data_IF_093930263317
#
_entry.id   IF_093930263317
#
_cell.length_a   1.000
_cell.length_b   1.000
_cell.length_c   1.000
_cell.angle_alpha   90.00
_cell.angle_beta   90.00
_cell.angle_gamma   90.00
#
_symmetry.space_group_name_H-M   'P 1'
#
loop_
_entity.id
_entity.type
_entity.pdbx_description
1 polymer ?
#
# COMPACT_ATOMS: atom_id res chain seq x y z
N UNK A 1 4.74 13.56 -13.17
CA UNK A 1 5.75 12.54 -12.78
C UNK A 1 6.84 12.61 -11.82
N UNK A 2 7.34 11.19 -11.44
CA UNK A 2 7.55 11.26 -10.61
C UNK A 2 9.39 11.16 -10.56
N UNK A 3 10.09 12.22 -9.96
CA UNK A 3 11.61 11.90 -9.52
C UNK A 3 12.11 10.75 -8.53
N UNK A 4 11.59 10.23 -7.05
CA UNK A 4 11.61 9.66 -6.09
C UNK A 4 10.15 9.95 -5.65
N UNK A 5 10.16 8.23 -5.29
CA UNK A 5 8.76 7.78 -4.33
C UNK A 5 9.53 7.11 -2.94
N UNK A 6 10.13 7.67 -2.03
CA UNK A 6 10.92 6.90 -0.89
C UNK A 6 9.90 6.85 0.06
N UNK A 7 9.46 5.28 0.27
CA UNK A 7 8.63 4.39 1.20
C UNK A 7 9.70 3.88 2.71
N UNK A 8 8.96 4.23 3.28
CA UNK A 8 9.42 3.83 5.40
C UNK A 8 7.93 3.10 5.56
N UNK A 9 8.37 1.91 6.00
CA UNK A 9 7.15 1.60 7.02
C UNK A 9 7.80 0.64 8.01
N UNK A 10 7.37 1.06 9.59
CA UNK A 10 7.39 0.50 10.16
C UNK A 10 6.22 -0.34 10.66
N UNK A 11 6.73 -1.85 10.86
CA UNK A 11 4.98 -2.68 11.63
C UNK A 11 5.62 -2.92 13.05
N UNK A 12 4.89 -3.13 13.31
CA UNK A 12 4.52 -2.89 14.94
C UNK A 12 3.94 -4.38 15.63
N UNK A 13 4.50 -5.21 16.49
CA UNK A 13 3.42 -6.49 16.63
C UNK A 13 2.67 -6.39 17.62
N UNK A 14 1.41 -5.85 17.54
CA UNK A 14 0.48 -5.65 18.18
C UNK A 14 -0.17 -7.40 17.85
N UNK A 15 0.24 -8.01 17.19
CA UNK A 15 -0.78 -9.86 16.88
C UNK A 15 -0.74 -10.02 18.30
N UNK A 16 1.00 -9.75 19.20
CA UNK A 16 1.21 -10.54 19.88
C UNK A 16 0.22 -10.46 21.40
N UNK A 17 -0.30 -9.11 21.16
CA UNK A 17 -0.86 -8.59 22.37
C UNK A 17 -2.83 -8.48 22.16
N UNK A 18 -3.11 -9.08 21.01
CA UNK A 18 -4.66 -8.88 20.77
C UNK A 18 -5.18 -10.35 20.24
N UNK A 19 -4.21 -11.06 20.55
CA UNK A 19 -4.56 -12.89 19.96
C UNK A 19 -4.45 -12.81 19.03
N UNK A 20 -3.26 -12.88 18.02
CA UNK A 20 -3.31 -12.85 16.61
C UNK A 20 -4.15 -11.63 15.56
N UNK A 21 -4.73 -11.10 16.04
CA UNK A 21 -5.70 -10.45 14.96
C UNK A 21 -5.20 -10.12 13.75
N UNK A 22 -4.01 -8.65 14.49
CA UNK A 22 -3.57 -7.96 13.23
C UNK A 22 -2.00 -7.19 14.40
N UNK A 23 -1.31 -7.07 12.86
CA UNK A 23 -0.39 -5.98 13.48
C UNK A 23 -0.50 -4.73 13.11
N UNK A 24 0.13 -3.76 13.54
CA UNK A 24 -0.30 -2.40 12.92
C UNK A 24 1.29 -1.51 12.30
N UNK A 25 0.78 -1.18 11.06
CA UNK A 25 1.57 -0.71 10.18
C UNK A 25 1.71 0.78 9.92
N UNK A 26 2.67 1.32 10.38
CA UNK A 26 3.05 3.20 10.17
C UNK A 26 3.36 3.33 8.60
N UNK A 27 3.06 4.14 7.72
CA UNK A 27 3.96 4.12 6.14
C UNK A 27 4.03 5.67 6.30
N UNK A 28 5.06 6.22 5.93
CA UNK A 28 5.72 7.40 5.52
C UNK A 28 6.03 7.16 4.18
N UNK A 29 5.46 7.83 3.24
CA UNK A 29 6.31 8.46 1.89
C UNK A 29 6.08 10.07 1.42
N UNK A 30 8.15 9.75 1.48
CA UNK A 30 8.24 11.03 0.41
C UNK A 30 8.57 11.33 -0.86
N UNK A 31 7.78 11.85 -1.50
CA UNK A 31 7.65 12.07 -2.98
C UNK A 31 8.12 13.40 -3.40
N UNK A 32 9.13 13.23 -4.40
CA UNK A 32 9.71 13.85 -5.26
C UNK A 32 8.96 14.18 -6.82
N UNK A 33 8.46 15.09 -7.41
CA UNK A 33 7.77 15.43 -8.60
C UNK A 33 9.09 16.30 -9.39
N UNK A 34 8.90 16.20 -11.00
CA UNK A 34 8.93 16.57 -12.10
C UNK A 34 8.42 18.65 -11.65
N UNK A 35 6.71 17.92 -12.23
CA UNK A 35 5.71 19.30 -11.91
C UNK A 35 5.02 19.47 -10.48
N UNK A 36 4.64 20.35 -10.37
CA UNK A 36 4.05 20.40 -9.07
C UNK A 36 2.70 19.43 -9.47
N UNK A 37 2.18 18.95 -7.69
CA UNK A 37 0.75 17.97 -8.08
C UNK A 37 -0.25 19.19 -7.99
N UNK A 38 -1.56 18.94 -8.54
CA UNK A 38 -2.25 19.99 -8.58
C UNK A 38 -2.98 19.77 -7.04
N UNK A 39 -3.36 21.11 -6.99
CA UNK A 39 -3.87 21.04 -5.42
C UNK A 39 -5.47 20.40 -5.37
N UNK A 40 -5.84 19.69 -6.31
CA UNK A 40 -7.47 19.26 -5.98
C UNK A 40 -6.76 17.52 -6.50
N UNK A 41 -5.57 17.14 -6.66
CA UNK A 41 -5.56 15.52 -6.29
C UNK A 41 -5.61 15.41 -4.53
N UNK A 42 -6.16 14.02 -5.05
CA UNK A 42 -6.46 14.11 -3.79
C UNK A 42 -6.47 12.25 -3.86
N UNK A 43 -6.06 11.48 -3.17
CA UNK A 43 -5.84 9.82 -2.76
C UNK A 43 -6.96 9.20 -1.56
N UNK A 44 -7.41 7.93 -1.94
CA UNK A 44 -7.94 7.65 -0.36
C UNK A 44 -6.51 6.76 0.01
N UNK A 45 -6.14 6.86 1.25
CA UNK A 45 -5.49 5.95 1.79
C UNK A 45 -6.32 5.05 2.77
N UNK A 46 -5.70 3.87 3.06
CA UNK A 46 -6.05 3.26 4.34
C UNK A 46 -6.56 4.08 6.10
N UNK A 47 -6.90 3.87 6.64
CA UNK A 47 -7.48 4.70 7.92
C UNK A 47 -7.44 4.06 8.93
N UNK A 48 -6.83 3.05 8.96
CA UNK A 48 -6.59 2.39 10.17
C UNK A 48 -7.56 1.84 11.21
N UNK A 49 -8.89 1.73 10.83
CA UNK A 49 -9.85 1.31 10.93
C UNK A 49 -9.77 -0.56 11.27
N UNK A 50 -10.94 -0.83 11.96
CA UNK A 50 -11.14 -2.05 11.87
C UNK A 50 -11.94 -2.80 10.61
N UNK A 51 -11.52 -3.41 9.66
CA UNK A 51 -12.34 -4.27 8.31
C UNK A 51 -12.10 -5.39 8.68
N UNK A 52 -13.82 -5.69 8.65
CA UNK A 52 -14.50 -6.98 8.84
C UNK A 52 -14.03 -7.95 7.99
N UNK A 53 -13.48 -9.31 8.52
CA UNK A 53 -13.17 -10.16 7.58
C UNK A 53 -13.64 -10.16 6.07
N UNK A 54 -14.97 -10.60 6.11
CA UNK A 54 -16.03 -10.55 4.86
C UNK A 54 -15.74 -9.19 3.65
N UNK A 55 -15.26 -8.05 4.33
CA UNK A 55 -15.17 -6.72 3.60
C UNK A 55 -14.08 -7.09 2.64
N UNK A 56 -12.99 -7.95 3.38
CA UNK A 56 -11.78 -8.03 2.66
C UNK A 56 -11.50 -9.07 1.50
N UNK A 57 -12.59 -10.04 1.76
CA UNK A 57 -12.95 -11.04 0.91
C UNK A 57 -13.09 -10.67 -0.50
N UNK A 58 -14.60 -9.69 -0.03
CA UNK A 58 -14.53 -9.06 -1.06
C UNK A 58 -14.32 -7.64 -2.02
N UNK A 59 -13.25 -7.18 -1.18
CA UNK A 59 -12.06 -6.00 -1.66
C UNK A 59 -10.66 -6.78 -2.58
N UNK A 60 -10.76 -7.98 -1.94
CA UNK A 60 -9.68 -9.56 -3.03
C UNK A 60 -10.54 -9.88 -3.76
N UNK A 61 -11.45 -10.24 -3.91
CA UNK A 61 -12.02 -10.58 -5.15
C UNK A 61 -12.47 -9.45 -6.29
N UNK A 62 -12.14 -8.45 -5.93
CA UNK A 62 -12.41 -7.46 -6.66
C UNK A 62 -11.16 -6.72 -7.16
N UNK A 63 -10.28 -7.29 -6.56
CA UNK A 63 -8.73 -7.10 -7.04
C UNK A 63 -8.45 -5.51 -6.64
N UNK A 64 -9.05 -5.32 -5.63
CA UNK A 64 -8.98 -3.70 -4.74
C UNK A 64 -8.11 -3.60 -3.80
N UNK A 65 -6.73 -3.49 -3.87
CA UNK A 65 -5.77 -3.56 -3.04
C UNK A 65 -5.51 -2.27 -1.69
N UNK A 66 -4.96 -2.67 -0.72
CA UNK A 66 -5.07 -2.09 0.36
C UNK A 66 -3.63 -0.97 0.62
N UNK A 67 -3.76 -0.30 -0.66
CA UNK A 67 -2.40 0.84 -0.44
C UNK A 67 -3.45 2.07 -1.15
N UNK A 68 -2.49 3.72 -1.37
CA UNK A 68 -2.87 4.41 -1.79
C UNK A 68 -4.12 4.03 -3.19
N UNK A 69 -5.06 4.89 -3.41
CA UNK A 69 -5.53 5.15 -4.63
C UNK A 69 -5.80 6.28 -4.89
N UNK A 70 -5.82 6.88 -6.24
CA UNK A 70 -6.37 7.88 -6.76
C UNK A 70 -7.78 8.15 -6.67
N UNK A 71 -8.14 9.33 -5.71
CA UNK A 71 -9.67 9.54 -5.56
C UNK A 71 -10.61 9.66 -6.76
N UNK A 72 -10.14 10.12 -8.22
CA UNK A 72 -10.47 10.56 -9.10
C UNK A 72 -10.62 8.92 -9.68
N UNK A 73 -10.27 7.75 -9.93
CA UNK A 73 -10.10 6.58 -9.91
C UNK A 73 -10.82 5.94 -9.49
N UNK A 74 -11.06 5.81 -8.51
CA UNK A 74 -11.52 4.70 -7.06
C UNK A 74 -13.34 4.98 -7.16
N UNK A 75 -13.70 6.45 -7.92
CA UNK A 75 -15.49 6.31 -8.05
C UNK A 75 -15.76 5.94 -9.31
N UNK A 76 -14.86 6.40 -10.16
CA UNK A 76 -15.38 6.27 -11.53
C UNK A 76 -16.19 5.20 -12.14
N UNK A 77 -17.07 5.46 -12.45
CA UNK A 77 -18.35 4.60 -12.83
C UNK A 77 -19.00 4.18 -11.81
N UNK A 78 -18.87 4.47 -10.39
CA UNK A 78 -19.83 3.73 -9.60
C UNK A 78 -21.15 4.52 -9.10
N UNK A 79 -21.27 4.88 -10.25
CA UNK A 79 -22.68 6.37 -9.62
C UNK A 79 -24.01 5.03 -10.40
N UNK A 80 -23.72 4.21 -11.51
CA UNK A 80 -24.59 3.08 -11.82
C UNK A 80 -24.78 1.91 -11.27
N UNK A 81 -24.58 1.56 -9.80
CA UNK A 81 -24.39 0.44 -9.61
C UNK A 81 -26.03 0.15 -9.38
N UNK A 82 -26.74 0.92 -9.20
CA UNK A 82 -28.32 0.17 -9.25
C UNK A 82 -28.74 -0.09 -10.72
N UNK A 83 -28.36 0.56 -11.66
CA UNK A 83 -29.06 0.18 -12.92
C UNK A 83 -28.65 -1.18 -13.12
N UNK A 84 -26.61 -1.23 -13.08
CA UNK A 84 -25.81 -2.74 -13.05
C UNK A 84 -26.92 -3.73 -12.62
N UNK A 85 -27.05 -3.60 -10.78
CA UNK A 85 -28.31 -4.60 -10.09
C UNK A 85 -29.31 -4.67 -10.94
N UNK A 86 -30.05 -3.79 -11.44
CA UNK A 86 -31.08 -4.08 -12.27
C UNK A 86 -31.36 -5.06 -13.40
N UNK A 87 -30.11 -4.51 -14.14
CA UNK A 87 -29.76 -5.52 -15.40
C UNK A 87 -29.43 -7.29 -15.24
N UNK A 88 -29.32 -7.29 -13.84
CA UNK A 88 -28.59 -8.39 -13.13
C UNK A 88 -27.09 -8.74 -13.52
N UNK A 89 -26.54 -7.10 -13.81
CA UNK A 89 -25.18 -7.83 -14.47
C UNK A 89 -24.39 -7.54 -12.69
N UNK A 90 -24.45 -9.02 -12.18
CA UNK A 90 -23.58 -9.20 -10.82
C UNK A 90 -21.66 -8.49 -10.55
N UNK A 91 -21.18 -8.82 -11.43
CA UNK A 91 -19.92 -8.37 -11.64
C UNK A 91 -19.34 -7.27 -11.00
N UNK A 92 -20.51 -6.42 -12.03
CA UNK A 92 -19.88 -4.36 -12.08
C UNK A 92 -20.43 -3.85 -10.54
N UNK A 93 -21.98 -5.28 -9.81
CA UNK A 93 -22.00 -4.53 -8.72
C UNK A 93 -21.50 -5.16 -7.44
N UNK A 94 -20.49 -6.11 -8.07
CA UNK A 94 -19.35 -7.16 -6.96
C UNK A 94 -18.28 -5.37 -6.99
N UNK A 95 -17.99 -5.08 -7.79
CA UNK A 95 -16.67 -4.23 -8.03
C UNK A 95 -17.15 -2.42 -7.78
N UNK A 96 -18.36 -1.87 -7.80
CA UNK A 96 -18.77 -1.30 -7.07
C UNK A 96 -19.02 -0.81 -5.90
N UNK A 97 -19.46 -1.89 -5.28
CA UNK A 97 -19.41 -2.32 -4.03
C UNK A 97 -18.29 -2.42 -3.15
N UNK A 98 -17.74 -2.64 -3.38
CA UNK A 98 -16.18 -3.02 -3.46
C UNK A 98 -14.87 -1.81 -3.20
N UNK A 99 -15.44 -0.75 -4.16
CA UNK A 99 -15.29 0.49 -4.36
C UNK A 99 -15.88 1.10 -3.13
N UNK A 100 -17.21 1.23 -3.06
CA UNK A 100 -18.02 2.16 -2.06
C UNK A 100 -17.30 1.37 -0.57
N UNK A 101 -17.00 0.02 -0.41
CA UNK A 101 -16.49 -0.33 1.00
C UNK A 101 -15.53 -0.26 1.33
N UNK A 102 -14.64 0.35 0.33
CA UNK A 102 -12.96 1.06 0.34
C UNK A 102 -13.31 2.55 0.56
N UNK A 103 -13.96 3.04 -0.11
CA UNK A 103 -14.12 4.14 0.11
C UNK A 103 -14.93 4.38 1.90
N UNK A 104 -15.79 3.30 2.53
CA UNK A 104 -15.99 4.09 4.16
C UNK A 104 -14.55 3.18 4.44
N UNK A 105 -13.53 2.83 4.28
CA UNK A 105 -12.88 2.40 4.88
C UNK A 105 -11.30 3.11 4.97
N UNK A 106 -10.95 3.56 4.15
CA UNK A 106 -9.86 4.61 3.84
C UNK A 106 -10.51 6.16 4.08
N UNK A 107 -9.33 6.88 4.21
CA UNK A 107 -9.49 8.41 4.94
C UNK A 107 -9.25 8.99 3.26
N UNK A 108 -9.55 10.14 2.61
CA UNK A 108 -9.33 10.83 1.55
C UNK A 108 -8.53 11.98 2.44
N UNK A 109 -6.88 11.96 1.44
CA UNK A 109 -5.85 12.50 1.80
C UNK A 109 -5.43 13.66 0.88
N UNK A 110 -5.00 14.62 0.99
CA UNK A 110 -4.04 15.41 0.43
C UNK A 110 -2.72 15.16 0.82
N UNK A 111 -1.55 15.36 -0.40
CA UNK A 111 0.07 15.54 -0.07
C UNK A 111 0.32 16.33 0.86
N UNK A 112 1.01 16.58 1.70
CA UNK A 112 1.63 17.51 2.44
C UNK A 112 3.13 17.87 1.22
N UNK A 113 3.06 19.33 1.06
CA UNK A 113 4.01 20.15 0.98
C UNK A 113 5.26 20.35 2.07
N UNK A 114 6.24 19.34 1.48
CA UNK A 114 7.91 19.57 2.36
C UNK A 114 7.97 21.15 2.65
N UNK A 115 8.01 22.17 3.64
CA UNK A 115 8.25 23.53 4.05
C UNK A 115 9.83 23.57 3.06
N UNK A 116 9.90 25.12 2.20
CA UNK A 116 11.44 25.15 1.44
C UNK A 116 11.87 24.02 0.66
N UNK A 117 10.58 23.12 0.09
CA UNK A 117 11.28 22.18 -1.15
C UNK A 117 10.71 22.26 -2.46
N UNK A 118 11.02 22.35 -3.40
CA UNK A 118 9.93 22.12 -5.01
C UNK A 118 9.78 21.09 -4.85
N UNK A 119 8.12 20.61 -5.25
CA UNK A 119 7.98 19.79 -5.54
C UNK A 119 8.08 18.66 -4.89
N UNK A 120 8.23 18.76 -3.84
CA UNK A 120 8.18 17.74 -2.84
C UNK A 120 7.24 17.87 -1.38
N UNK A 121 6.86 16.55 -1.44
CA UNK A 121 5.70 16.12 -0.60
C UNK A 121 5.51 14.87 0.44
N UNK A 122 4.91 15.38 1.42
CA UNK A 122 5.01 13.84 2.23
C UNK A 122 3.57 13.83 2.42
N UNK A 123 3.05 11.96 2.37
CA UNK A 123 1.93 11.19 2.73
C UNK A 123 2.08 10.18 3.98
N UNK A 124 1.82 10.04 5.04
CA UNK A 124 1.83 9.51 6.00
C UNK A 124 0.65 8.71 6.21
N UNK A 125 0.13 7.37 6.81
CA UNK A 125 -1.15 6.84 7.35
C UNK A 125 -0.57 5.96 7.92
N UNK A 126 -1.57 5.17 8.68
CA UNK A 126 -1.77 4.31 9.52
C UNK A 126 -2.38 2.68 8.82
N UNK A 127 -2.24 1.58 9.24
CA UNK A 127 -2.91 0.50 8.86
C UNK A 127 -2.97 -0.73 9.60
N UNK A 128 -3.82 -1.73 9.54
CA UNK A 128 -3.86 -2.63 10.04
C UNK A 128 -3.94 -3.97 9.48
N UNK A 129 -2.37 -4.81 9.48
CA UNK A 129 -1.83 -5.69 8.93
C UNK A 129 -2.61 -7.22 9.01
N UNK A 130 -3.50 -7.90 8.36
CA UNK A 130 -4.05 -8.90 8.76
C UNK A 130 -3.58 -10.28 8.75
N UNK A 131 -2.76 -11.25 9.71
CA UNK A 131 -2.26 -12.68 9.30
C UNK A 131 -3.03 -13.63 7.61
N UNK A 132 -2.15 -13.43 6.72
CA UNK A 132 -2.52 -14.66 5.39
C UNK A 132 -2.83 -16.29 6.12
N UNK A 133 -1.47 -16.46 7.04
CA UNK A 133 -1.90 -17.33 8.14
C UNK A 133 -1.68 -17.81 9.27
N UNK A 134 -1.68 -18.35 10.14
CA UNK A 134 -1.35 -18.81 11.50
C UNK A 134 0.29 -18.25 11.52
N UNK A 135 0.54 -16.96 12.61
CA UNK A 135 1.63 -15.74 12.80
C UNK A 135 2.32 -15.32 11.33
N UNK A 136 1.55 -15.73 10.54
CA UNK A 136 2.30 -15.33 9.20
C UNK A 136 1.29 -14.18 8.50
N UNK A 137 2.40 -12.94 8.25
CA UNK A 137 1.48 -11.58 7.89
C UNK A 137 2.59 -11.06 6.15
N UNK A 138 1.80 -10.66 5.59
CA UNK A 138 2.11 -10.17 4.34
C UNK A 138 1.96 -8.28 3.72
N UNK A 139 2.64 -7.81 3.99
CA UNK A 139 3.00 -6.42 3.38
C UNK A 139 2.72 -6.63 1.90
N UNK A 140 1.66 -6.02 1.46
CA UNK A 140 1.68 -5.56 -0.22
C UNK A 140 1.92 -3.57 -0.71
N UNK A 141 2.60 -3.50 -1.54
CA UNK A 141 2.19 -2.27 -1.97
C UNK A 141 3.16 -1.75 -3.35
N UNK A 142 2.42 -1.08 -3.81
CA UNK A 142 2.52 -0.60 -5.43
C UNK A 142 3.16 0.30 -5.55
N UNK A 143 4.11 0.96 -5.63
CA UNK A 143 4.99 2.32 -6.39
C UNK A 143 5.03 2.18 -7.56
N UNK A 144 4.54 3.14 -8.02
CA UNK A 144 4.16 4.83 -7.98
C UNK A 144 2.74 4.24 -7.13
N UNK A 145 2.24 5.04 -6.42
CA UNK A 145 0.77 4.79 -6.35
C UNK A 145 -0.08 5.16 -7.23
N UNK A 146 -1.16 4.61 -7.28
CA UNK A 146 -2.44 5.23 -8.44
C UNK A 146 -2.51 6.26 -8.44
N UNK A 147 -2.40 7.16 -9.80
CA UNK A 147 -2.45 8.50 -10.55
C UNK A 147 -1.06 9.18 -10.72
N UNK A 148 -0.25 8.27 -10.26
CA UNK A 148 1.12 8.84 -10.24
C UNK A 148 2.24 7.93 -11.58
N UNK A 149 3.14 8.71 -12.09
CA UNK A 149 3.88 8.15 -13.07
C UNK A 149 4.98 7.99 -13.19
N UNK A 150 6.08 7.27 -13.09
CA UNK A 150 7.67 7.55 -12.99
C UNK A 150 8.33 7.98 -13.84
N UNK A 151 9.10 9.03 -13.49
CA UNK A 151 9.43 9.61 -14.97
C UNK A 151 10.51 8.36 -15.83
N UNK A 152 10.49 8.73 -16.74
CA UNK A 152 11.43 7.52 -17.64
C UNK A 152 12.37 7.96 -17.80
N UNK A 153 13.19 9.50 -16.96
CA UNK A 153 14.37 10.10 -17.46
C UNK A 153 15.21 9.62 -15.99
N UNK A 154 14.56 8.31 -15.00
CA UNK A 154 15.59 8.78 -13.89
C UNK A 154 14.63 8.64 -12.79
N UNK A 155 13.55 8.66 -12.58
CA UNK A 155 12.51 8.10 -11.51
C UNK A 155 12.99 6.95 -11.11
N UNK A 156 12.94 6.77 -9.55
CA UNK A 156 13.03 6.11 -8.85
C UNK A 156 12.46 5.60 -7.83
N UNK A 157 12.17 4.59 -7.17
CA UNK A 157 11.30 3.93 -6.04
C UNK A 157 11.77 3.50 -5.21
N UNK A 158 11.51 3.59 -3.52
CA UNK A 158 12.21 3.07 -3.08
C UNK A 158 11.73 2.70 -1.76
N UNK A 159 11.44 1.35 -1.15
CA UNK A 159 10.86 0.55 0.16
C UNK A 159 11.99 0.00 1.01
N UNK A 160 11.41 0.99 2.19
CA UNK A 160 11.93 0.27 3.12
C UNK A 160 11.03 -0.22 4.35
N UNK A 161 11.00 -1.46 4.67
CA UNK A 161 10.29 -1.84 5.74
C UNK A 161 10.98 -2.28 7.00
N UNK A 162 10.65 -1.94 8.08
CA UNK A 162 11.10 -2.30 9.32
C UNK A 162 10.23 -2.91 10.02
N UNK A 163 10.78 -4.65 10.06
CA UNK A 163 9.28 -5.93 10.44
C UNK A 163 9.40 -5.84 12.35
N UNK A 164 8.40 -6.40 12.77
CA UNK A 164 8.18 -6.39 13.90
C UNK A 164 9.47 -7.10 14.82
N UNK A 165 9.34 -6.83 16.31
CA UNK A 165 10.46 -7.44 17.27
C UNK A 165 10.67 -9.05 17.01
N UNK A 166 11.18 -9.90 16.83
CA UNK A 166 10.99 -11.14 16.86
C UNK A 166 10.45 -11.75 15.41
N UNK A 167 10.33 -11.12 14.71
CA UNK A 167 9.59 -11.59 13.48
C UNK A 167 10.72 -11.88 12.56
N UNK A 168 10.52 -13.00 11.70
CA UNK A 168 11.92 -13.72 10.85
C UNK A 168 11.03 -13.07 9.02
N UNK A 169 11.82 -12.57 8.43
CA UNK A 169 11.05 -12.52 7.01
C UNK A 169 11.53 -13.72 6.21
N UNK A 170 10.25 -14.02 5.40
CA UNK A 170 10.52 -15.13 5.02
C UNK A 170 11.31 -14.52 3.28
N UNK A 171 12.21 -15.09 3.00
CA UNK A 171 12.81 -14.58 1.75
C UNK A 171 12.34 -15.36 0.67
N UNK A 172 11.56 -16.49 0.54
CA UNK A 172 11.05 -17.12 -0.67
C UNK A 172 9.82 -16.64 -0.86
N UNK A 173 9.11 -15.47 -0.24
CA UNK A 173 8.24 -14.91 -0.67
C UNK A 173 7.91 -13.41 -0.59
N UNK A 174 8.86 -12.96 -0.13
CA UNK A 174 9.50 -11.28 -0.53
C UNK A 174 10.21 -11.14 -1.64
N UNK A 175 9.15 -10.15 -2.16
CA UNK A 175 10.17 -10.09 -3.22
C UNK A 175 9.41 -8.87 -4.29
N UNK A 176 9.89 -7.82 -4.97
CA UNK A 176 9.30 -6.96 -5.98
C UNK A 176 9.12 -7.79 -7.27
N UNK A 177 7.66 -7.57 -7.66
CA UNK A 177 7.71 -7.70 -8.66
C UNK A 177 7.37 -6.67 -9.80
N UNK A 178 8.04 -6.75 -11.49
CA UNK A 178 7.93 -5.52 -12.39
C UNK A 178 7.17 -6.39 -13.89
N UNK A 179 6.76 -5.56 -14.48
CA UNK A 179 6.31 -5.70 -15.60
C UNK A 179 7.33 -6.79 -16.76
N UNK A 180 8.24 -6.27 -16.68
CA UNK A 180 9.47 -7.40 -17.30
C UNK A 180 10.17 -8.06 -16.64
N UNK A 181 10.48 -7.99 -15.28
CA UNK A 181 11.25 -8.33 -14.52
C UNK A 181 10.45 -9.18 -13.10
N UNK A 182 10.14 -10.78 -12.89
CA UNK A 182 9.29 -10.60 -11.81
C UNK A 182 9.85 -11.24 -10.04
N UNK A 183 11.55 -11.20 -9.96
CA UNK A 183 11.81 -10.84 -9.01
C UNK A 183 12.90 -9.95 -8.92
N UNK A 184 12.84 -8.73 -8.36
CA UNK A 184 13.57 -7.64 -7.81
C UNK A 184 14.52 -8.23 -6.61
N UNK A 185 15.81 -8.75 -6.17
CA UNK A 185 15.97 -9.11 -5.47
C UNK A 185 16.20 -7.66 -4.36
N UNK A 186 15.66 -8.66 -3.08
CA UNK A 186 15.57 -7.65 -1.46
C UNK A 186 17.05 -7.74 -0.94
N UNK A 187 16.98 -6.46 -0.33
CA UNK A 187 18.38 -6.81 1.15
C UNK A 187 17.41 -6.50 2.14
N UNK A 188 18.07 -7.52 2.92
CA UNK A 188 17.56 -8.01 4.38
C UNK A 188 18.31 -7.94 5.22
N UNK A 189 18.63 -6.68 6.19
CA UNK A 189 19.45 -6.58 7.36
C UNK A 189 19.06 -7.12 8.69
N UNK A 190 19.83 -7.71 9.34
CA UNK A 190 19.26 -7.63 11.27
C UNK A 190 19.63 -6.44 11.77
N UNK A 191 18.61 -6.32 12.39
CA UNK A 191 18.82 -5.20 13.56
C UNK A 191 19.31 -6.08 14.83
N UNK A 192 20.17 -5.95 15.28
CA UNK A 192 20.90 -7.51 16.53
C UNK A 192 20.17 -7.38 17.98
N UNK A 193 20.21 -6.16 18.27
CA UNK A 193 19.69 -5.68 19.17
C UNK A 193 18.71 -5.56 19.66
N UNK A 194 17.73 -5.55 18.69
CA UNK A 194 16.32 -5.46 18.90
C UNK A 194 15.54 -6.88 18.10
N UNK A 195 16.47 -7.41 17.41
CA UNK A 195 15.67 -8.59 16.80
C UNK A 195 14.65 -8.59 15.88
N UNK A 196 14.98 -6.70 15.40
CA UNK A 196 13.87 -6.63 13.93
C UNK A 196 15.04 -6.64 12.89
N UNK A 197 13.89 -7.20 11.89
CA UNK A 197 14.75 -7.01 10.16
C UNK A 197 13.92 -6.05 9.76
N UNK A 198 15.34 -5.09 8.71
CA UNK A 198 14.88 -4.09 7.67
C UNK A 198 15.24 -5.13 6.29
N UNK A 199 14.36 -4.70 5.64
CA UNK A 199 13.74 -5.06 4.02
C UNK A 199 13.73 -4.36 3.26
N UNK A 200 14.70 -4.12 2.05
CA UNK A 200 14.90 -2.60 1.44
C UNK A 200 15.09 -3.02 -0.26
N UNK A 201 14.41 -2.43 -0.62
CA UNK A 201 14.02 -2.32 -2.24
C UNK A 201 14.51 -1.12 -2.82
N UNK A 202 15.23 -1.03 -4.28
CA UNK A 202 15.28 0.01 -4.50
C UNK A 202 15.09 0.17 -6.12
N UNK A 203 14.08 0.36 -6.64
CA UNK A 203 13.88 0.02 -8.37
C UNK A 203 13.18 1.23 -9.42
N UNK A 204 13.62 1.15 -10.86
CA UNK A 204 13.11 2.22 -11.54
C UNK A 204 11.92 1.87 -12.86
N UNK A 205 11.34 0.80 -12.55
CA UNK A 205 9.59 1.06 -13.16
C UNK A 205 8.76 0.99 -12.03
N UNK A 206 6.94 0.79 -12.32
CA UNK A 206 6.42 0.94 -11.35
C UNK A 206 6.34 -0.95 -10.61
N UNK A 207 6.82 -0.93 -9.60
CA UNK A 207 6.60 -2.47 -9.45
C UNK A 207 6.05 -2.68 -7.85
N UNK A 208 5.34 -4.20 -8.11
CA UNK A 208 4.19 -4.33 -6.79
C UNK A 208 5.63 -4.92 -5.60
N UNK A 209 5.54 -4.66 -4.22
CA UNK A 209 6.30 -5.05 -3.38
C UNK A 209 5.56 -6.00 -2.21
N UNK A 210 6.41 -6.95 -2.37
CA UNK A 210 5.81 -7.88 -1.40
C UNK A 210 6.50 -8.22 -0.18
N UNK A 211 6.05 -8.40 1.09
CA UNK A 211 7.07 -8.35 2.48
C UNK A 211 6.55 -9.48 3.46
N UNK A 212 6.66 -10.81 3.12
CA UNK A 212 6.22 -12.11 3.89
C UNK A 212 6.89 -11.91 5.45
N UNK A 213 6.39 -12.16 6.86
CA UNK A 213 6.99 -12.45 7.60
C UNK A 213 6.03 -13.41 8.74
N UNK A 214 7.03 -13.76 9.47
CA UNK A 214 6.55 -14.78 10.45
C UNK A 214 6.73 -14.87 12.19
N UNK A 215 6.27 -14.48 13.17
CA UNK A 215 7.00 -15.31 14.30
C UNK A 215 6.91 -16.37 14.96
#
# INVERSE_FOLDING_TARGET
>A
MIQLQDLTAIIKGTSRFNGGLYDSVHVEILLQTVDAIPPEAFWYVPAGVDVPPVVKDILSLAGLPMYPQSAAKLLEGVDDIKQQAETGNLQDVINDSARLMMLATFKKMALTPVPGATNAYVLSYDYKLYPIAPNTFEMAVMLPFDGLELNPSGGRVEVTVITPIGANVDPANTKGIAPENPDLPEIITPVNNTRRQVVSFEYHKDPEFRIRYTY
#
